data_IF_444408231052
#
_entry.id   IF_444408231052
#
_cell.length_a   1.000
_cell.length_b   1.000
_cell.length_c   1.000
_cell.angle_alpha   90.00
_cell.angle_beta   90.00
_cell.angle_gamma   90.00
#
_symmetry.space_group_name_H-M   'P 1'
#
loop_
_entity.id
_entity.type
_entity.pdbx_description
1 polymer ?
#
# COMPACT_ATOMS: atom_id res chain seq x y z
N UNK A 1 13.66 4.11 -6.78
CA UNK A 1 12.99 4.76 -6.12
C UNK A 1 12.07 4.57 -6.60
N UNK A 2 10.78 3.70 -6.22
CA UNK A 2 9.41 3.15 -6.36
C UNK A 2 8.44 4.98 -7.22
N UNK A 3 8.05 4.74 -8.04
CA UNK A 3 7.16 5.48 -8.38
C UNK A 3 5.59 5.62 -7.96
N UNK A 4 5.39 5.07 -7.23
CA UNK A 4 4.13 5.02 -6.17
C UNK A 4 3.57 3.55 -6.79
N UNK A 5 2.15 3.75 -6.34
CA UNK A 5 1.18 2.15 -6.62
C UNK A 5 1.06 2.07 -7.86
N UNK A 6 1.52 1.23 -8.37
CA UNK A 6 1.27 0.39 -10.22
C UNK A 6 0.13 -1.11 -9.70
N UNK A 7 -0.85 -0.91 -10.73
CA UNK A 7 -1.48 -2.19 -10.71
C UNK A 7 -1.07 -3.11 -12.24
N UNK A 8 -1.11 -4.01 -12.37
CA UNK A 8 -1.24 -4.90 -13.60
C UNK A 8 -2.26 -6.11 -13.71
N UNK A 9 -2.46 -6.60 -14.37
CA UNK A 9 -3.10 -8.22 -14.45
C UNK A 9 -2.11 -9.14 -13.94
N UNK A 10 -2.07 -9.55 -12.89
CA UNK A 10 -1.72 -10.55 -12.01
C UNK A 10 -1.34 -12.23 -12.37
N UNK A 11 -2.39 -12.36 -13.75
CA UNK A 11 -2.41 -13.75 -14.72
C UNK A 11 -1.19 -13.74 -15.76
N UNK A 12 -0.62 -14.62 -15.98
CA UNK A 12 0.89 -15.05 -16.57
C UNK A 12 1.29 -15.25 -17.79
N UNK A 13 -0.05 -14.97 -18.54
CA UNK A 13 -0.25 -14.56 -20.05
C UNK A 13 -0.18 -12.86 -20.39
N UNK A 14 -0.12 -12.57 -19.52
CA UNK A 14 -0.70 -11.13 -19.53
C UNK A 14 0.49 -9.95 -20.04
N UNK A 15 0.45 -8.69 -20.00
CA UNK A 15 1.87 -8.29 -20.78
C UNK A 15 2.43 -7.12 -19.57
N UNK A 16 2.75 -6.43 -19.52
CA UNK A 16 3.64 -5.19 -18.89
C UNK A 16 2.94 -3.75 -18.99
N UNK A 17 1.78 -3.88 -19.25
CA UNK A 17 1.06 -2.61 -19.03
C UNK A 17 0.59 -2.66 -18.13
N UNK A 18 0.96 -1.33 -17.05
CA UNK A 18 0.73 -1.11 -16.01
C UNK A 18 -0.40 0.23 -15.64
N UNK A 19 -1.47 0.35 -15.13
CA UNK A 19 -1.86 1.24 -14.85
C UNK A 19 -1.38 2.32 -13.71
N UNK A 20 -0.80 3.76 -13.30
CA UNK A 20 0.01 4.13 -12.16
C UNK A 20 -1.71 4.49 -11.40
N UNK A 21 -1.56 4.08 -10.18
CA UNK A 21 -2.86 4.16 -9.54
C UNK A 21 -3.05 5.45 -8.70
N UNK A 22 -1.70 5.70 -8.13
CA UNK A 22 -0.58 6.76 -7.47
C UNK A 22 0.54 6.97 -7.44
N UNK A 23 1.07 8.20 -7.54
CA UNK A 23 2.13 8.58 -7.23
C UNK A 23 2.79 9.18 -5.57
N UNK A 24 4.31 8.54 -5.72
CA UNK A 24 4.71 9.29 -4.62
C UNK A 24 4.65 11.25 -4.91
N UNK A 25 4.41 11.87 -3.23
CA UNK A 25 5.10 13.35 -3.87
C UNK A 25 6.53 13.66 -4.04
N UNK A 26 6.55 14.48 -5.21
CA UNK A 26 5.83 15.74 -5.48
C UNK A 26 4.79 15.33 -6.67
N UNK A 27 4.72 14.34 -7.70
CA UNK A 27 3.96 14.08 -8.26
C UNK A 27 2.66 13.38 -8.03
N UNK A 28 2.56 13.13 -7.04
CA UNK A 28 1.12 13.00 -6.39
C UNK A 28 1.00 13.91 -5.37
N UNK A 29 -0.44 13.28 -4.33
CA UNK A 29 -0.67 13.63 -3.10
C UNK A 29 -0.82 13.25 -2.10
N UNK A 30 -1.02 11.93 -1.84
CA UNK A 30 -1.39 11.27 -1.11
C UNK A 30 -0.22 10.07 -0.23
N UNK A 31 1.02 10.40 -1.09
CA UNK A 31 2.15 9.05 -0.69
C UNK A 31 3.48 9.70 -0.84
N UNK A 32 3.70 9.99 0.39
CA UNK A 32 5.34 9.77 0.76
C UNK A 32 5.86 9.01 0.32
N UNK A 33 7.52 9.37 0.09
CA UNK A 33 8.41 8.18 0.20
C UNK A 33 9.19 7.54 0.85
N UNK A 34 9.34 6.65 1.31
CA UNK A 34 9.58 5.31 0.36
C UNK A 34 7.40 4.42 0.35
N UNK A 35 7.00 3.93 -1.08
CA UNK A 35 6.39 3.73 -0.66
C UNK A 35 6.24 1.85 -0.73
N UNK A 36 6.07 1.50 0.89
CA UNK A 36 6.50 -0.05 0.90
C UNK A 36 5.20 -0.96 0.87
N UNK A 37 5.12 -1.87 1.66
CA UNK A 37 4.32 -3.05 1.97
C UNK A 37 2.49 -2.76 1.28
N UNK A 38 2.04 -3.62 0.37
CA UNK A 38 0.76 -3.33 0.26
C UNK A 38 -0.34 -4.36 0.57
N UNK A 39 -1.29 -4.61 0.90
CA UNK A 39 -1.94 -5.68 1.36
C UNK A 39 -3.18 -5.30 1.07
N UNK A 40 -4.45 -6.53 1.07
CA UNK A 40 -5.70 -6.40 0.50
C UNK A 40 -6.58 -6.73 1.88
N UNK A 41 -7.85 -6.30 1.89
CA UNK A 41 -9.07 -6.11 2.89
C UNK A 41 -10.33 -6.94 1.53
N UNK A 42 -10.36 -7.74 2.21
CA UNK A 42 -11.70 -8.50 1.08
C UNK A 42 -13.21 -8.23 1.67
N UNK A 43 -13.47 -7.61 1.07
CA UNK A 43 -14.97 -7.34 1.03
C UNK A 43 -16.25 -8.31 0.29
N UNK A 44 -17.77 -8.51 0.61
CA UNK A 44 -18.25 -9.13 -0.30
C UNK A 44 -18.44 -8.79 -1.34
N UNK A 45 -18.57 -9.29 -2.67
CA UNK A 45 -19.12 -8.95 -3.89
C UNK A 45 -18.17 -7.88 -4.54
N UNK A 46 -16.62 -8.31 -4.31
CA UNK A 46 -15.23 -7.44 -5.13
C UNK A 46 -15.05 -6.07 -4.52
N UNK A 47 -15.82 -5.73 -2.91
CA UNK A 47 -15.70 -4.65 -2.23
C UNK A 47 -14.36 -5.29 -1.61
N UNK A 48 -13.71 -3.84 -1.24
CA UNK A 48 -12.65 -4.02 -0.05
C UNK A 48 -11.94 -3.13 -0.40
N UNK A 49 -10.73 -2.76 0.13
CA UNK A 49 -9.66 -1.92 0.36
C UNK A 49 -8.33 -2.32 0.09
N UNK A 50 -7.70 -1.70 -0.97
CA UNK A 50 -5.78 -1.66 -1.12
C UNK A 50 -5.45 -1.03 0.19
N UNK A 51 -4.62 -1.10 1.12
CA UNK A 51 -3.63 -0.66 2.08
C UNK A 51 -2.08 -0.31 1.46
N UNK A 52 -1.74 0.45 1.00
CA UNK A 52 -0.30 0.89 1.16
C UNK A 52 0.60 1.55 2.35
N UNK A 53 1.27 0.91 2.45
CA UNK A 53 2.43 1.90 3.68
C UNK A 53 3.27 3.36 2.57
N UNK A 54 2.60 3.99 3.54
CA UNK A 54 3.39 5.56 2.57
C UNK A 54 4.72 6.05 4.21
N UNK A 55 5.93 5.29 3.80
CA UNK A 55 6.95 4.94 5.00
C UNK A 55 7.25 6.27 5.09
N UNK A 56 7.51 7.55 4.37
CA UNK A 56 8.35 8.47 4.72
C UNK A 56 7.22 9.86 5.51
N UNK A 57 5.96 9.24 5.93
CA UNK A 57 5.16 10.29 6.64
C UNK A 57 4.64 9.09 7.88
N UNK A 58 4.90 8.33 7.80
CA UNK A 58 4.76 6.88 8.70
C UNK A 58 3.68 6.44 8.82
N UNK A 59 2.53 7.07 8.22
CA UNK A 59 0.93 6.60 7.09
C UNK A 59 0.60 5.06 6.68
N UNK A 60 -0.43 4.59 6.62
CA UNK A 60 -1.24 3.57 5.76
C UNK A 60 -2.40 4.32 4.97
N UNK A 61 -1.95 4.42 3.36
CA UNK A 61 -3.02 5.16 2.43
C UNK A 61 -3.75 3.92 2.62
N UNK A 62 -5.20 4.58 2.49
CA UNK A 62 -6.25 3.68 2.21
C UNK A 62 -7.00 3.78 0.83
N UNK A 63 -7.13 2.42 -0.25
CA UNK A 63 -8.14 2.84 -1.78
C UNK A 63 -8.84 1.85 -1.99
N UNK A 64 -9.90 2.35 -2.34
CA UNK A 64 -10.93 1.59 -2.77
C UNK A 64 -10.27 -0.09 -3.74
N UNK A 65 -10.70 -1.01 -2.99
CA UNK A 65 -10.59 -2.29 -4.33
C UNK A 65 -11.01 -2.18 -5.46
N UNK A 66 -12.31 -1.89 -5.73
CA UNK A 66 -13.04 -1.85 -6.58
C UNK A 66 -12.86 -0.63 -7.62
N UNK A 67 -13.73 -0.73 -8.94
CA UNK A 67 -13.05 0.67 -10.37
C UNK A 67 -11.62 0.82 -10.30
N UNK A 68 -11.32 2.56 -10.11
CA UNK A 68 -10.08 2.58 -10.07
C UNK A 68 -9.70 2.75 -8.89
N UNK A 69 -9.71 2.19 -7.82
CA UNK A 69 -8.87 2.35 -6.98
C UNK A 69 -8.72 3.67 -6.34
N UNK A 70 -9.71 4.56 -6.01
CA UNK A 70 -9.83 5.82 -5.70
C UNK A 70 -9.24 6.06 -3.78
N UNK A 71 -8.48 6.97 -3.78
CA UNK A 71 -8.01 7.03 -2.20
C UNK A 71 -9.33 7.41 -1.85
N UNK A 72 -9.22 6.91 -0.34
CA UNK A 72 -10.45 7.04 0.80
C UNK A 72 -10.21 7.60 2.08
N UNK A 73 -8.35 7.81 1.95
CA UNK A 73 -7.83 8.69 3.15
C UNK A 73 -6.42 7.67 3.62
N UNK A 74 -5.80 7.92 4.68
CA UNK A 74 -4.64 7.54 5.42
C UNK A 74 -5.04 7.80 7.09
N UNK A 75 -4.48 6.58 7.75
CA UNK A 75 -4.25 6.51 9.25
C UNK A 75 -3.04 6.29 9.64
N UNK A 76 -2.76 6.74 10.79
CA UNK A 76 -1.65 6.64 11.15
C UNK A 76 -2.19 5.74 12.59
N UNK A 77 -1.11 4.28 13.27
CA UNK A 77 -0.99 3.38 14.26
C UNK A 77 -0.15 4.52 15.69
N UNK A 78 -1.27 5.18 16.40
CA UNK A 78 -0.77 6.19 17.46
C UNK A 78 -0.42 5.02 18.48
N UNK A 79 0.22 5.52 19.54
CA UNK A 79 0.89 4.91 20.82
C UNK A 79 -0.74 4.62 21.45
N UNK A 80 -0.68 3.49 22.59
CA UNK A 80 -1.45 3.03 22.88
C UNK A 80 -1.03 2.77 24.61
N UNK A 81 -1.01 2.95 25.72
CA UNK A 81 -0.59 2.20 27.27
C UNK A 81 1.09 2.05 26.95
N UNK A 82 1.11 1.29 26.82
CA UNK A 82 3.19 1.10 27.04
C UNK A 82 3.19 0.14 25.64
N UNK A 83 1.96 0.26 24.43
CA UNK A 83 2.67 -0.36 22.93
C UNK A 83 3.01 1.39 22.38
N UNK A 84 3.66 1.58 22.33
CA UNK A 84 4.66 2.86 21.05
C UNK A 84 3.93 3.18 19.48
N UNK A 85 3.84 4.10 18.95
CA UNK A 85 3.37 4.44 17.48
C UNK A 85 4.29 3.69 16.23
N UNK A 86 3.78 2.96 15.64
CA UNK A 86 4.27 2.63 14.53
C UNK A 86 5.06 3.87 13.53
N UNK A 87 6.48 3.94 13.22
CA UNK A 87 6.99 4.73 12.42
C UNK A 87 8.03 3.67 11.41
N UNK A 88 7.73 4.50 10.35
CA UNK A 88 8.74 3.74 9.36
C UNK A 88 8.56 2.11 8.94
N UNK A 89 7.32 1.88 8.93
CA UNK A 89 6.89 0.63 8.40
C UNK A 89 7.19 0.06 6.67
N UNK A 90 7.71 -0.96 7.17
CA UNK A 90 7.91 -1.67 5.25
C UNK A 90 6.98 -2.39 5.01
N UNK A 91 5.58 -2.45 5.93
CA UNK A 91 4.49 -3.25 5.22
C UNK A 91 3.68 -3.96 6.71
N UNK A 92 2.57 -4.57 5.80
CA UNK A 92 1.67 -4.97 6.77
C UNK A 92 0.79 -6.42 6.31
N UNK A 93 -0.41 -6.80 6.97
CA UNK A 93 -1.14 -8.07 6.69
C UNK A 93 -2.14 -7.41 7.02
N UNK A 94 -3.53 -7.47 6.54
CA UNK A 94 -5.01 -7.01 6.45
C UNK A 94 -5.85 -8.58 6.39
N UNK A 95 -6.60 -8.95 7.46
CA UNK A 95 -7.32 -10.23 7.28
C UNK A 95 -8.64 -9.44 8.29
N UNK A 96 -9.73 -10.00 8.11
CA UNK A 96 -11.11 -9.72 8.13
C UNK A 96 -11.91 -10.52 8.96
N UNK A 97 -11.54 -11.86 9.05
CA UNK A 97 -11.75 -12.81 9.63
C UNK A 97 -11.60 -13.08 11.26
N UNK A 98 -12.75 -12.52 12.19
CA UNK A 98 -12.84 -12.84 12.73
C UNK A 98 -11.45 -14.03 13.70
N UNK A 99 -10.62 -13.23 14.69
CA UNK A 99 -9.05 -13.19 15.26
C UNK A 99 -9.01 -13.87 16.61
N UNK A 100 -10.14 -14.53 17.05
CA UNK A 100 -10.28 -14.76 18.84
C UNK A 100 -11.38 -13.82 19.57
N UNK A 101 -11.22 -13.71 20.72
CA UNK A 101 -11.93 -12.54 21.43
C UNK A 101 -11.26 -11.09 21.29
N UNK A 102 -9.99 -11.20 21.29
CA UNK A 102 -9.45 -9.76 21.32
C UNK A 102 -9.60 -9.19 19.74
N UNK A 103 -10.05 -9.96 18.59
CA UNK A 103 -9.76 -9.44 17.22
C UNK A 103 -10.93 -9.59 16.74
N UNK A 104 -12.42 -9.62 17.36
CA UNK A 104 -13.37 -9.94 16.60
C UNK A 104 -14.17 -9.37 15.06
N UNK A 105 -13.68 -8.52 14.54
CA UNK A 105 -13.76 -7.84 13.60
C UNK A 105 -12.20 -7.88 12.27
N UNK A 106 -11.46 -8.43 12.87
CA UNK A 106 -10.53 -9.01 11.95
C UNK A 106 -9.57 -8.29 12.34
N UNK A 107 -8.04 -7.99 12.04
CA UNK A 107 -7.14 -7.56 12.68
C UNK A 107 -5.85 -7.28 11.15
N UNK A 108 -5.24 -6.07 11.57
CA UNK A 108 -4.39 -5.38 10.74
C UNK A 108 -2.94 -5.69 11.53
N UNK A 109 -2.08 -6.41 11.05
CA UNK A 109 -0.77 -6.30 11.64
C UNK A 109 0.21 -5.74 10.72
N UNK A 110 0.96 -4.56 11.32
CA UNK A 110 1.92 -3.58 10.72
C UNK A 110 3.07 -3.87 11.22
N UNK A 111 4.68 -3.78 10.67
CA UNK A 111 5.95 -3.40 10.99
C UNK A 111 5.92 -2.34 11.59
N UNK A 112 7.09 -2.08 12.88
CA UNK A 112 7.19 -0.83 13.51
C UNK A 112 8.81 -1.07 13.20
N UNK A 113 9.74 0.16 12.25
CA UNK A 113 10.83 0.11 12.38
C UNK A 113 11.53 1.24 13.55
N UNK A 114 10.79 1.75 14.01
CA UNK A 114 11.32 2.63 15.41
C UNK A 114 10.29 2.34 16.44
N UNK A 115 10.72 0.70 16.80
CA UNK A 115 10.12 0.25 18.09
C UNK A 115 10.83 0.64 19.51
N UNK A 116 9.66 1.13 20.67
CA UNK A 116 10.30 1.61 22.47
C UNK A 116 10.80 0.35 22.78
N UNK A 117 11.15 -0.27 23.71
CA UNK A 117 13.05 0.66 23.90
C UNK A 117 13.43 0.10 22.35
N UNK A 118 14.33 1.10 22.61
CA UNK A 118 15.37 1.29 21.60
C UNK A 118 16.33 0.33 21.78
N UNK A 119 17.08 -0.93 20.75
CA UNK A 119 18.27 -1.02 20.75
C UNK A 119 19.03 -1.06 19.80
N UNK A 120 20.14 0.04 20.14
CA UNK A 120 21.06 0.47 18.92
C UNK A 120 22.24 -0.27 18.58
N UNK A 121 22.55 -0.49 17.44
CA UNK A 121 23.23 -1.06 16.45
C UNK A 121 24.01 0.41 15.75
N UNK A 122 25.74 -0.22 15.22
CA UNK A 122 26.21 1.29 15.09
C UNK A 122 26.37 0.44 13.52
N UNK A 123 25.87 0.46 12.72
CA UNK A 123 26.35 0.19 11.45
C UNK A 123 27.34 1.17 10.45
N UNK A 124 28.61 0.42 10.33
CA UNK A 124 29.90 0.55 9.85
C UNK A 124 30.12 1.04 8.39
N UNK A 125 28.51 0.14 7.45
CA UNK A 125 29.00 0.73 6.36
C UNK A 125 27.89 2.25 6.06
N UNK A 126 26.96 2.23 6.91
CA UNK A 126 25.99 3.62 7.08
C UNK A 126 26.51 4.66 7.78
N UNK A 127 27.00 4.43 8.67
CA UNK A 127 28.21 5.38 9.57
C UNK A 127 27.37 5.64 10.60
N UNK A 128 25.76 5.04 10.59
CA UNK A 128 24.90 5.65 11.99
C UNK A 128 24.63 4.53 13.27
N UNK A 129 24.05 5.25 14.00
CA UNK A 129 23.20 3.99 14.68
C UNK A 129 22.15 3.69 14.31
N UNK A 130 21.58 2.65 14.53
CA UNK A 130 20.02 1.96 14.04
C UNK A 130 19.26 1.24 14.98
N UNK A 131 17.88 1.29 15.16
CA UNK A 131 17.41 0.82 16.23
C UNK A 131 17.07 -0.62 15.16
N UNK A 132 17.73 -1.49 15.96
CA UNK A 132 17.59 -2.68 16.09
C UNK A 132 16.37 -3.54 16.39
N UNK A 133 15.58 -2.79 17.27
CA UNK A 133 14.34 -3.36 18.26
C UNK A 133 13.23 -3.39 17.25
N UNK A 134 13.21 -3.74 16.03
CA UNK A 134 11.37 -3.43 15.32
C UNK A 134 10.51 -4.58 15.38
N UNK A 135 9.38 -4.68 15.12
CA UNK A 135 8.55 -5.37 16.23
C UNK A 135 7.33 -5.82 14.77
N UNK A 136 6.07 -6.00 15.38
CA UNK A 136 4.89 -5.75 14.16
C UNK A 136 3.58 -5.62 15.68
N UNK A 137 2.83 -4.35 15.16
CA UNK A 137 1.58 -4.32 15.94
C UNK A 137 0.45 -4.81 15.34
N UNK A 138 -0.24 -5.18 16.43
CA UNK A 138 -1.62 -5.41 16.47
C UNK A 138 -2.94 -4.51 16.80
N UNK A 139 -3.69 -4.45 15.35
CA UNK A 139 -4.63 -3.00 15.40
C UNK A 139 -5.92 -4.24 15.25
N UNK A 140 -6.86 -3.89 15.78
CA UNK A 140 -7.81 -4.43 15.54
C UNK A 140 -8.61 -3.27 14.19
N UNK A 141 -9.92 -4.08 13.28
CA UNK A 141 -9.84 -3.64 12.05
C UNK A 141 -10.68 -2.78 12.55
N UNK A 142 -11.35 -2.82 13.56
CA UNK A 142 -12.55 -1.89 13.46
C UNK A 142 -12.39 -0.51 14.33
N UNK A 143 -11.32 -0.41 15.06
CA UNK A 143 -10.44 0.69 14.95
C UNK A 143 -10.21 1.63 14.09
N UNK A 144 -9.44 0.81 12.68
CA UNK A 144 -8.86 1.58 11.68
C UNK A 144 -10.37 1.95 10.79
N UNK A 145 -10.78 1.30 10.83
CA UNK A 145 -12.58 1.33 10.10
C UNK A 145 -13.60 2.39 10.35
N UNK A 146 -13.64 2.49 11.62
CA UNK A 146 -14.14 3.75 12.47
C UNK A 146 -13.63 5.15 12.65
N UNK A 147 -11.99 4.93 12.18
CA UNK A 147 -11.31 6.33 12.35
C UNK A 147 -11.82 7.32 11.01
N UNK A 148 -12.45 6.64 10.27
CA UNK A 148 -12.38 7.75 9.28
C UNK A 148 -13.45 8.23 9.38
N UNK A 149 -13.22 9.51 8.71
CA UNK A 149 -15.03 10.37 8.76
C UNK A 149 -15.92 9.65 7.95
N UNK A 150 -15.96 8.73 7.03
CA UNK A 150 -17.02 8.25 6.59
C UNK A 150 -16.76 6.20 6.86
N UNK A 151 -17.12 5.83 8.06
CA UNK A 151 -16.42 4.32 8.27
C UNK A 151 -16.43 3.18 7.04
N UNK A 152 -14.65 2.95 7.47
CA UNK A 152 -14.85 1.83 5.96
C UNK A 152 -15.96 0.70 6.59
N UNK A 153 -15.53 -0.26 5.67
CA UNK A 153 -16.43 -1.64 5.62
C UNK A 153 -15.66 -3.01 6.69
N UNK A 154 -16.91 -2.71 7.67
CA UNK A 154 -16.38 -4.00 8.58
C UNK A 154 -17.51 -5.00 7.85
N UNK A 155 -16.72 -6.29 7.32
CA UNK A 155 -17.38 -7.39 7.11
C UNK A 155 -16.20 -8.80 7.44
N UNK A 156 -16.99 -9.52 8.14
CA UNK A 156 -16.60 -10.29 9.16
C UNK A 156 -16.86 -11.74 8.21
N UNK A 157 -17.87 -11.64 6.95
CA UNK A 157 -18.88 -12.74 6.72
C UNK A 157 -18.45 -13.79 5.23
N UNK A 158 -18.56 -12.23 4.57
CA UNK A 158 -18.16 -12.64 3.26
C UNK A 158 -17.33 -13.39 2.19
N UNK A 159 -16.14 -12.78 3.34
CA UNK A 159 -14.31 -13.72 2.44
C UNK A 159 -14.68 -14.90 3.39
N UNK A 160 -14.01 -15.96 3.00
CA UNK A 160 -13.16 -16.79 3.80
C UNK A 160 -12.27 -16.91 2.88
N UNK A 161 -10.49 -17.01 3.55
CA UNK A 161 -9.56 -17.05 3.05
C UNK A 161 -9.39 -18.75 2.58
N UNK A 162 -9.54 -19.59 2.86
CA UNK A 162 -9.85 -21.30 3.23
C UNK A 162 -10.84 -21.84 1.96
N UNK A 163 -11.67 -20.88 1.41
CA UNK A 163 -12.63 -21.19 0.36
C UNK A 163 -12.54 -20.66 -0.89
N UNK A 164 -12.17 -21.01 -1.74
CA UNK A 164 -12.05 -20.31 -3.37
C UNK A 164 -13.71 -20.19 -3.77
N UNK A 165 -13.61 -18.75 -2.94
CA UNK A 165 -15.04 -18.15 -3.44
C UNK A 165 -14.30 -16.99 -4.36
N UNK A 166 -13.65 -17.24 -5.84
CA UNK A 166 -12.87 -16.49 -6.61
C UNK A 166 -14.03 -16.13 -7.62
N UNK A 167 -15.35 -15.32 -7.27
CA UNK A 167 -16.23 -14.02 -7.96
C UNK A 167 -14.70 -13.63 -8.77
N UNK A 168 -13.88 -13.51 -9.40
CA UNK A 168 -12.99 -13.09 -10.68
C UNK A 168 -13.19 -11.17 -10.14
N UNK A 169 -12.11 -10.74 -9.81
CA UNK A 169 -12.80 -8.93 -9.72
C UNK A 169 -12.97 -8.89 -11.02
N UNK A 170 -14.16 -7.80 -11.35
CA UNK A 170 -14.64 -7.83 -12.34
C UNK A 170 -13.71 -7.18 -13.41
N UNK A 171 -13.42 -7.52 -14.26
CA UNK A 171 -12.96 -7.33 -15.74
C UNK A 171 -13.21 -5.63 -15.92
N UNK A 172 -12.35 -4.91 -15.56
CA UNK A 172 -12.01 -3.50 -15.54
C UNK A 172 -12.66 -3.26 -17.52
N UNK A 173 -13.93 -2.76 -17.36
CA UNK A 173 -14.94 -2.45 -18.49
C UNK A 173 -14.33 -1.44 -19.15
N UNK A 174 -13.22 -2.05 -20.52
CA UNK A 174 -12.85 -1.38 -21.14
C UNK A 174 -14.07 -0.20 -22.31
N UNK A 175 -15.20 -0.18 -21.86
CA UNK A 175 -16.30 0.38 -22.39
C UNK A 175 -16.71 1.51 -21.82
N UNK A 176 -15.32 2.98 -22.63
CA UNK A 176 -16.03 4.06 -22.31
C UNK A 176 -15.18 5.44 -23.33
N UNK A 177 -14.42 4.47 -23.76
CA UNK A 177 -13.31 5.78 -24.62
C UNK A 177 -13.54 5.56 -26.07
N UNK A 178 -14.59 6.80 -26.37
CA UNK A 178 -14.65 7.16 -27.89
C UNK A 178 -13.15 7.33 -28.54
N UNK A 179 -12.35 6.86 -29.28
CA UNK A 179 -11.56 6.97 -29.87
C UNK A 179 -11.31 8.40 -30.73
N UNK A 180 -10.95 9.42 -30.51
CA UNK A 180 -10.27 10.59 -31.21
C UNK A 180 -8.95 10.20 -31.32
N UNK A 181 -8.71 9.98 -32.54
CA UNK A 181 -7.41 9.93 -33.08
C UNK A 181 -6.71 11.54 -33.32
N UNK A 182 -5.77 11.50 -32.35
CA UNK A 182 -4.87 12.49 -33.00
C UNK A 182 -3.21 11.80 -33.21
N UNK A 183 -2.94 11.63 -34.77
CA UNK A 183 -1.58 10.99 -35.13
C UNK A 183 -0.38 11.90 -34.70
N UNK A 184 0.32 11.68 -34.06
CA UNK A 184 1.71 11.78 -33.72
C UNK A 184 3.12 11.31 -34.43
N UNK A 185 3.36 11.47 -35.64
CA UNK A 185 4.65 10.74 -36.16
C UNK A 185 5.60 11.21 -35.59
N UNK A 186 6.72 10.31 -34.97
CA UNK A 186 8.29 10.97 -34.15
C UNK A 186 9.06 10.25 -34.22
N UNK A 187 9.60 9.42 -34.86
CA UNK A 187 11.00 8.60 -34.70
C UNK A 187 12.04 9.73 -34.64
N UNK A 188 13.05 9.84 -33.70
CA UNK A 188 14.66 9.89 -34.13
C UNK A 188 15.19 9.18 -32.87
N UNK A 189 15.97 8.13 -32.95
CA UNK A 189 17.19 7.98 -32.80
C UNK A 189 18.10 9.12 -32.67
N UNK A 190 19.26 9.06 -31.60
CA UNK A 190 20.46 9.28 -31.66
C UNK A 190 21.04 9.44 -29.68
N UNK A 191 22.14 8.06 -29.87
CA UNK A 191 23.30 7.70 -29.12
C UNK A 191 24.12 8.60 -27.81
N UNK A 192 24.22 7.80 -26.59
CA UNK A 192 25.26 8.22 -25.88
C UNK A 192 26.52 8.87 -25.92
N UNK A 193 27.15 10.08 -25.55
CA UNK A 193 28.42 10.30 -25.54
C UNK A 193 29.04 10.75 -23.72
N UNK A 194 29.82 10.01 -23.65
CA UNK A 194 30.69 9.78 -22.48
C UNK A 194 31.73 11.05 -23.31
N UNK A 195 31.52 12.27 -21.54
CA UNK A 195 32.39 13.50 -22.20
C UNK A 195 33.55 12.83 -21.41
N UNK A 196 35.05 13.01 -21.17
CA UNK A 196 35.90 12.74 -20.47
C UNK A 196 36.46 14.84 -20.51
N UNK A 197 36.80 14.80 -19.04
CA UNK A 197 38.05 15.60 -18.69
C UNK A 197 38.09 17.21 -19.37
N UNK A 198 38.22 17.89 -18.41
CA UNK A 198 39.07 19.09 -18.07
C UNK A 198 39.02 20.83 -18.65
N UNK A 199 38.54 21.37 -17.64
CA UNK A 199 39.54 22.36 -17.31
C UNK A 199 39.51 22.97 -16.01
#
# INVERSE_FOLDING_TARGET
>A
MGKGNWKFSAEPSSGTDGVLIDAVKPEGSNLEADVEGLTIYYGGDGEGYLLASSQGDNTSAVYNRAAGNDYLGSFGVGDFGDIDAVQESDGGAVINVPSGSKFPFGLFVTQDGYNDPEVLFFDEEDQEFENVSSNFKFVGWENIANAFPNPLLIDTTSFNPRQDNSKSVPEPSTNGFTLLAIFGMGYLLRKRQRRANLS
#
